data_IF_146054213907
#
_entry.id   IF_146054213907
#
_cell.length_a   1.000
_cell.length_b   1.000
_cell.length_c   1.000
_cell.angle_alpha   90.00
_cell.angle_beta   90.00
_cell.angle_gamma   90.00
#
_symmetry.space_group_name_H-M   'P 1'
#
loop_
_entity.id
_entity.type
_entity.pdbx_description
1 polymer ?
#
# COMPACT_ATOMS: atom_id res chain seq x y z
N UNK A 1 36.52 -4.12 -5.36
CA UNK A 1 35.57 -3.26 -6.85
C UNK A 1 34.42 -2.77 -6.08
N UNK A 2 33.52 -2.97 -4.96
CA UNK A 2 32.42 -2.42 -4.35
C UNK A 2 33.38 -0.81 -4.03
N UNK A 3 34.38 -1.33 -3.11
CA UNK A 3 34.81 0.41 -2.68
C UNK A 3 35.22 1.18 -3.81
N UNK A 4 35.30 1.28 -4.99
CA UNK A 4 35.34 2.07 -5.84
C UNK A 4 34.17 3.20 -6.24
N UNK A 5 32.67 2.69 -5.60
CA UNK A 5 31.60 3.45 -5.55
C UNK A 5 31.39 3.47 -4.33
N UNK A 6 31.22 2.96 -3.37
CA UNK A 6 31.30 3.24 -1.77
C UNK A 6 32.27 2.93 -0.70
N UNK A 7 32.67 4.10 -0.26
CA UNK A 7 33.37 4.36 0.78
C UNK A 7 33.37 3.26 2.14
N UNK A 8 31.98 2.68 2.56
CA UNK A 8 31.91 2.25 3.62
C UNK A 8 30.70 1.62 3.10
N UNK A 9 30.20 0.82 4.22
CA UNK A 9 28.90 -0.14 4.25
C UNK A 9 27.83 0.85 4.49
N UNK A 10 27.39 2.08 5.11
CA UNK A 10 26.86 3.13 5.54
C UNK A 10 26.75 3.76 4.62
N UNK A 11 27.36 4.14 3.46
CA UNK A 11 26.94 4.38 2.10
C UNK A 11 26.45 3.96 1.35
N UNK A 12 26.58 2.56 1.07
CA UNK A 12 26.04 1.68 0.48
C UNK A 12 24.40 1.33 1.25
N UNK A 13 24.19 1.51 2.09
CA UNK A 13 23.01 1.03 2.66
C UNK A 13 22.27 2.57 2.19
N UNK A 14 22.31 4.06 2.47
CA UNK A 14 22.09 4.49 2.35
C UNK A 14 21.77 4.93 0.60
N UNK A 15 22.74 4.63 -0.34
CA UNK A 15 22.03 4.24 -1.36
C UNK A 15 21.28 3.04 -1.58
N UNK A 16 20.95 2.51 -1.60
CA UNK A 16 20.04 1.51 -1.39
C UNK A 16 18.47 2.11 -0.69
N UNK A 17 18.98 2.45 0.06
CA UNK A 17 17.76 3.44 0.68
C UNK A 17 16.79 4.36 -0.16
N UNK A 18 17.37 5.23 -0.82
CA UNK A 18 17.17 6.14 -1.76
C UNK A 18 16.77 5.76 -2.94
N UNK A 19 17.22 4.68 -3.33
CA UNK A 19 16.89 3.74 -4.84
C UNK A 19 15.68 3.12 -4.36
N UNK A 20 15.75 2.52 -3.24
CA UNK A 20 14.35 1.35 -2.68
C UNK A 20 12.80 2.47 -2.81
N UNK A 21 13.32 3.83 -2.13
CA UNK A 21 12.19 4.59 -2.33
C UNK A 21 12.30 5.37 -3.51
N UNK A 22 13.06 5.38 -4.49
CA UNK A 22 12.67 5.60 -6.32
C UNK A 22 11.52 4.55 -6.73
N UNK A 23 11.53 3.56 -6.47
CA UNK A 23 11.36 2.26 -7.02
C UNK A 23 9.98 2.42 -6.18
N UNK A 24 9.78 2.40 -5.23
CA UNK A 24 8.25 2.38 -4.53
C UNK A 24 7.06 3.61 -5.21
N UNK A 25 8.04 4.95 -5.49
CA UNK A 25 7.53 6.45 -6.08
C UNK A 25 7.08 5.34 -7.89
N UNK A 26 8.13 5.10 -8.40
CA UNK A 26 7.67 4.87 -10.23
C UNK A 26 7.01 3.24 -10.26
N UNK A 27 6.95 2.67 -9.17
CA UNK A 27 6.68 1.68 -9.68
C UNK A 27 5.29 0.79 -8.55
N UNK A 28 5.28 1.70 -7.58
CA UNK A 28 3.87 1.45 -7.21
C UNK A 28 2.81 2.45 -7.10
N UNK A 29 3.36 3.62 -6.56
CA UNK A 29 2.54 4.53 -6.63
C UNK A 29 2.08 5.57 -7.35
N UNK A 30 3.23 5.22 -9.11
CA UNK A 30 2.79 6.10 -10.16
C UNK A 30 2.25 5.39 -11.19
N UNK A 31 1.73 3.57 -10.74
CA UNK A 31 0.48 2.85 -11.16
C UNK A 31 -0.60 3.13 -10.92
N UNK A 32 -0.99 3.75 -9.52
CA UNK A 32 -2.18 3.95 -9.49
C UNK A 32 -3.17 5.29 -10.01
N UNK A 33 -4.53 5.06 -10.32
CA UNK A 33 -5.02 5.61 -11.30
C UNK A 33 -5.51 7.03 -10.42
N UNK A 34 -5.45 8.20 -10.32
CA UNK A 34 -5.82 8.63 -9.52
C UNK A 34 -7.41 9.84 -10.27
N UNK A 35 -7.59 8.91 -11.27
CA UNK A 35 -9.13 9.56 -11.88
C UNK A 35 -10.19 8.93 -11.19
N UNK A 36 -9.89 7.65 -11.14
CA UNK A 36 -10.97 6.66 -10.51
C UNK A 36 -11.48 7.55 -9.12
N UNK A 37 -13.07 7.75 -9.44
CA UNK A 37 -13.67 8.90 -8.06
C UNK A 37 -14.43 7.62 -7.31
N UNK A 38 -14.72 6.65 -7.35
CA UNK A 38 -14.99 5.24 -6.41
C UNK A 38 -14.30 5.44 -5.12
N UNK A 39 -14.44 5.59 -4.18
CA UNK A 39 -13.12 5.06 -3.41
C UNK A 39 -13.38 3.55 -2.80
N UNK A 40 -13.99 2.63 -2.77
CA UNK A 40 -13.68 1.40 -2.93
C UNK A 40 -13.06 0.92 -3.89
N UNK A 41 -13.52 1.21 -5.01
CA UNK A 41 -13.02 1.38 -6.70
C UNK A 41 -11.18 1.29 -6.40
N UNK A 42 -11.18 2.23 -6.27
CA UNK A 42 -9.46 3.11 -5.79
C UNK A 42 -8.57 2.51 -4.60
N UNK A 43 -9.43 1.72 -3.79
CA UNK A 43 -8.76 1.18 -2.85
C UNK A 43 -8.92 -0.83 -3.12
N UNK A 44 -9.55 -0.73 -4.00
CA UNK A 44 -9.33 -2.44 -4.76
C UNK A 44 -8.25 -1.98 -5.68
N UNK A 45 -8.20 -1.22 -6.86
CA UNK A 45 -6.76 -0.80 -7.54
C UNK A 45 -5.47 -0.99 -7.03
N UNK A 46 -5.44 -0.34 -5.80
CA UNK A 46 -4.45 0.22 -4.73
C UNK A 46 -4.29 -1.51 -4.28
N UNK A 47 -4.77 -2.23 -3.75
CA UNK A 47 -5.07 -3.52 -3.24
C UNK A 47 -4.12 -4.52 -4.66
N UNK A 48 -4.68 -4.41 -5.59
CA UNK A 48 -4.39 -4.91 -6.77
C UNK A 48 -2.58 -4.68 -7.22
N UNK A 49 -2.36 -3.67 -7.47
CA UNK A 49 -0.83 -3.08 -7.73
C UNK A 49 -0.11 -3.38 -6.37
N UNK A 50 -0.43 -3.46 -5.42
CA UNK A 50 0.27 -3.51 -4.10
C UNK A 50 0.37 -4.80 -4.53
N UNK A 51 -0.14 -5.78 -4.62
CA UNK A 51 0.16 -7.49 -4.38
C UNK A 51 1.64 -7.71 -5.37
N UNK A 52 0.60 -7.23 -6.80
CA UNK A 52 1.82 -6.85 -8.36
C UNK A 52 3.20 -6.61 -7.62
N UNK A 53 3.04 -5.46 -7.05
CA UNK A 53 4.24 -4.75 -6.44
C UNK A 53 5.20 -5.04 -5.55
N UNK A 54 4.63 -5.95 -4.70
CA UNK A 54 4.65 -6.64 -3.68
C UNK A 54 5.47 -8.53 -4.33
N UNK A 55 5.15 -8.96 -5.08
CA UNK A 55 6.17 -9.99 -5.92
C UNK A 55 7.00 -9.77 -6.86
N UNK A 56 6.81 -8.48 -7.29
CA UNK A 56 8.17 -7.98 -7.86
C UNK A 56 9.55 -7.81 -7.42
N UNK A 57 9.10 -7.26 -6.28
CA UNK A 57 9.83 -5.86 -5.58
C UNK A 57 9.76 -6.53 -3.85
N UNK A 58 10.25 -8.05 -3.31
CA UNK A 58 9.91 -8.81 -1.86
C UNK A 58 11.17 -8.22 -1.28
N UNK A 59 12.44 -8.03 -1.82
CA UNK A 59 13.89 -7.64 -0.92
C UNK A 59 13.39 -5.97 -0.70
N UNK A 60 12.95 -5.02 -1.42
CA UNK A 60 13.11 -3.92 -1.24
C UNK A 60 11.71 -3.51 0.08
N UNK A 61 10.11 -4.43 0.11
CA UNK A 61 9.99 -3.90 1.22
C UNK A 61 10.53 -4.64 2.47
N UNK A 62 10.83 -5.59 2.44
CA UNK A 62 12.48 -6.46 3.40
C UNK A 62 12.83 -5.42 3.65
N UNK A 63 13.85 -4.76 3.27
CA UNK A 63 14.95 -3.63 3.38
C UNK A 63 14.09 -2.52 3.90
N UNK A 64 13.42 -2.10 3.43
CA UNK A 64 12.62 -0.75 3.76
C UNK A 64 12.20 -0.86 5.17
N UNK A 65 11.33 -1.89 5.63
CA UNK A 65 10.67 -2.25 6.47
C UNK A 65 11.60 -2.65 7.93
N UNK A 66 13.07 -3.31 7.42
CA UNK A 66 13.98 -3.22 8.46
C UNK A 66 14.62 -1.76 9.23
N UNK A 67 14.81 -1.11 7.93
CA UNK A 67 15.26 0.52 8.59
C UNK A 67 14.52 1.79 8.89
N UNK A 68 12.88 1.60 8.27
CA UNK A 68 11.77 2.39 8.78
C UNK A 68 11.25 2.11 9.85
N UNK A 69 10.53 1.00 9.86
CA UNK A 69 10.00 0.22 10.98
C UNK A 69 10.84 -0.37 12.65
N UNK A 70 11.58 -1.16 12.03
CA UNK A 70 12.65 -1.83 13.05
C UNK A 70 13.77 -0.75 13.44
N UNK A 71 14.05 0.35 12.57
CA UNK A 71 15.17 1.26 13.25
C UNK A 71 16.58 0.60 13.13
N UNK A 72 16.71 -0.09 12.44
CA UNK A 72 18.29 -1.04 12.11
C UNK A 72 19.29 -0.26 12.09
N UNK A 73 19.20 0.88 11.41
CA UNK A 73 20.53 1.89 10.64
C UNK A 73 19.67 3.47 11.21
N UNK A 74 20.42 4.22 10.95
CA UNK A 74 20.86 6.00 11.80
C UNK A 74 20.33 6.19 10.19
N UNK A 75 19.23 6.63 9.88
CA UNK A 75 18.87 7.31 8.33
C UNK A 75 18.99 8.98 8.29
N UNK A 76 19.87 9.67 7.53
CA UNK A 76 19.76 10.82 7.68
C UNK A 76 18.72 11.66 7.23
N UNK A 77 18.38 13.10 8.13
CA UNK A 77 17.14 13.20 8.17
C UNK A 77 16.65 13.78 6.49
N UNK A 78 17.24 13.55 5.14
CA UNK A 78 17.04 14.28 4.13
C UNK A 78 16.38 13.02 3.59
N UNK A 79 16.55 11.99 4.02
CA UNK A 79 15.49 10.64 3.48
C UNK A 79 14.60 10.05 4.22
N UNK A 80 14.67 10.86 5.87
CA UNK A 80 13.57 10.66 6.71
C UNK A 80 11.98 11.68 6.09
N UNK A 81 12.90 13.00 5.62
CA UNK A 81 11.56 14.19 4.59
C UNK A 81 11.47 13.42 3.70
N UNK A 82 12.25 12.55 2.95
CA UNK A 82 11.70 11.85 1.50
C UNK A 82 10.67 11.16 1.69
N UNK A 83 10.48 10.50 2.66
CA UNK A 83 10.33 9.19 3.09
C UNK A 83 8.94 9.39 3.82
N UNK A 84 8.47 10.44 4.51
CA UNK A 84 7.47 11.54 4.77
C UNK A 84 7.02 12.05 3.85
N UNK A 85 7.18 12.64 2.29
CA UNK A 85 6.75 13.12 1.64
C UNK A 85 6.10 12.29 0.44
N UNK A 86 6.95 10.81 0.78
CA UNK A 86 5.96 9.49 0.34
C UNK A 86 4.68 9.47 0.72
N UNK A 87 4.69 9.29 2.30
CA UNK A 87 3.66 9.29 3.07
C UNK A 87 2.44 9.89 3.02
N UNK A 88 3.00 11.11 2.83
CA UNK A 88 1.90 12.49 2.66
C UNK A 88 1.28 12.18 0.78
N UNK A 89 2.42 11.73 -0.07
CA UNK A 89 1.95 11.71 -1.42
C UNK A 89 0.85 10.06 -1.53
N UNK A 90 1.32 9.06 -0.63
CA UNK A 90 -0.02 8.27 -0.59
C UNK A 90 -0.99 8.66 -0.19
N UNK A 91 -1.05 9.23 0.96
CA UNK A 91 -2.16 9.59 1.35
C UNK A 91 -3.04 10.89 0.60
N UNK A 92 -2.56 11.54 -0.32
CA UNK A 92 -3.12 12.29 -1.33
C UNK A 92 -3.72 11.56 -2.23
N UNK A 93 -2.73 10.33 -3.34
CA UNK A 93 -3.27 9.64 -4.07
C UNK A 93 -4.51 8.76 -3.30
N UNK A 94 -4.84 8.09 -2.24
CA UNK A 94 -5.53 7.45 -1.79
C UNK A 94 -6.78 8.57 -1.52
N UNK A 95 -6.89 9.53 -1.55
CA UNK A 95 -8.15 10.81 -1.16
C UNK A 95 -8.23 11.50 -2.50
N UNK A 96 -7.72 11.85 -3.21
CA UNK A 96 -7.56 12.86 -4.37
C UNK A 96 -8.24 12.70 -5.21
N UNK A 97 -9.68 13.44 -5.73
CA UNK A 97 -10.64 13.35 -6.88
C UNK A 97 -11.96 12.30 -6.15
N UNK A 98 -11.99 11.95 -5.01
CA UNK A 98 -13.11 10.86 -4.70
C UNK A 98 -14.37 11.86 -4.39
N UNK A 99 -15.25 11.14 -5.19
CA UNK A 99 -16.79 11.06 -5.00
C UNK A 99 -17.49 10.57 -3.89
N UNK A 100 -17.87 11.84 -2.98
CA UNK A 100 -18.03 11.23 -1.59
C UNK A 100 -20.01 11.43 -1.82
N UNK A 101 -20.40 12.05 -2.89
CA UNK A 101 -21.70 11.72 -3.20
C UNK A 101 -22.37 10.86 -3.44
N UNK A 102 -21.59 9.48 -3.73
CA UNK A 102 -21.89 7.97 -4.11
C UNK A 102 -22.12 7.56 -2.24
N UNK A 103 -21.22 7.70 -1.30
CA UNK A 103 -22.02 7.43 -0.21
C UNK A 103 -23.55 7.98 0.14
N UNK A 104 -24.18 7.12 1.07
CA UNK A 104 -24.89 7.34 1.74
C UNK A 104 -25.46 8.47 2.37
N UNK A 105 -27.02 9.31 2.59
CA UNK A 105 -26.91 10.72 2.68
C UNK A 105 -26.54 10.63 4.38
N UNK A 106 -26.62 9.33 4.74
CA UNK A 106 -26.98 9.40 6.55
C UNK A 106 -25.91 8.52 6.71
N UNK A 107 -24.59 8.72 6.12
CA UNK A 107 -23.66 8.29 6.90
C UNK A 107 -22.59 9.44 6.79
N UNK A 108 -21.96 9.55 7.77
CA UNK A 108 -20.47 10.37 8.11
C UNK A 108 -19.13 9.74 7.04
N UNK A 109 -19.09 10.77 6.20
CA UNK A 109 -18.20 10.13 4.83
C UNK A 109 -16.62 9.83 5.49
N UNK A 110 -16.47 10.83 6.54
CA UNK A 110 -14.81 10.12 6.93
C UNK A 110 -14.93 9.09 7.93
N UNK A 111 -16.04 8.87 8.54
CA UNK A 111 -16.26 7.62 9.32
C UNK A 111 -16.11 6.52 8.55
N UNK A 112 -16.95 6.86 7.11
CA UNK A 112 -17.03 5.89 6.55
C UNK A 112 -15.65 5.32 6.07
N UNK A 113 -14.82 6.11 5.69
CA UNK A 113 -13.43 5.81 5.05
C UNK A 113 -13.01 5.43 5.92
N UNK A 114 -12.80 5.73 7.45
CA UNK A 114 -12.05 4.71 8.11
C UNK A 114 -12.48 3.41 8.60
N UNK A 115 -13.68 2.89 8.74
CA UNK A 115 -14.38 2.15 8.90
C UNK A 115 -14.09 0.47 7.55
N UNK A 116 -13.91 1.65 6.23
CA UNK A 116 -13.67 0.92 4.98
C UNK A 116 -12.29 0.44 5.54
N UNK A 117 -11.58 1.34 5.60
CA UNK A 117 -9.79 0.48 5.96
C UNK A 117 -9.55 -0.64 7.05
N UNK A 118 -9.95 -0.17 7.65
CA UNK A 118 -10.06 -0.80 8.90
C UNK A 118 -10.48 -2.32 8.65
N UNK A 119 -11.44 -2.33 7.71
CA UNK A 119 -12.21 -3.14 7.47
C UNK A 119 -10.92 -4.52 6.11
N UNK A 120 -10.53 -3.24 5.05
CA UNK A 120 -9.76 -4.01 4.28
C UNK A 120 -8.42 -4.34 5.17
N UNK A 121 -7.87 -3.19 6.23
CA UNK A 121 -6.54 -3.82 7.01
C UNK A 121 -6.89 -5.01 7.16
N UNK A 122 -7.96 -5.54 8.41
CA UNK A 122 -8.51 -6.48 8.85
C UNK A 122 -8.45 -7.79 8.24
N UNK A 123 -8.75 -7.39 6.79
CA UNK A 123 -8.87 -8.63 6.30
C UNK A 123 -7.27 -9.02 5.89
N UNK A 124 -6.24 -7.91 5.01
CA UNK A 124 -5.31 -8.01 5.05
C UNK A 124 -4.29 -8.73 6.18
N UNK A 125 -4.85 -8.03 7.07
CA UNK A 125 -3.87 -9.38 8.83
C UNK A 125 -4.18 -11.07 8.46
N UNK A 126 -5.30 -11.17 8.51
CA UNK A 126 -5.94 -12.20 8.48
C UNK A 126 -4.88 -12.82 7.00
N UNK A 127 -5.59 -12.58 6.26
CA UNK A 127 -4.33 -13.13 4.83
C UNK A 127 -3.17 -13.33 5.32
N UNK A 128 -2.60 -12.44 6.17
CA UNK A 128 -1.00 -12.95 6.08
C UNK A 128 -0.73 -14.11 7.03
N UNK A 129 -1.75 -13.43 8.24
CA UNK A 129 -1.71 -15.03 9.43
C UNK A 129 -1.94 -16.62 8.64
N UNK A 130 -3.06 -16.43 7.37
CA UNK A 130 -3.06 -17.26 6.86
C UNK A 130 -1.64 -18.16 6.19
N UNK A 131 -1.07 -17.11 5.72
CA UNK A 131 0.05 -17.63 4.65
C UNK A 131 1.34 -17.54 4.83
N UNK A 132 1.46 -17.02 6.29
CA UNK A 132 2.62 -16.48 7.00
C UNK A 132 3.55 -18.19 6.92
N UNK A 133 2.96 -19.36 6.58
CA UNK A 133 4.25 -20.06 6.41
C UNK A 133 4.42 -20.89 4.95
N UNK A 134 3.27 -20.45 4.20
CA UNK A 134 3.16 -20.46 2.77
C UNK A 134 3.81 -20.05 1.52
N UNK A 135 4.67 -20.71 0.58
CA UNK A 135 5.75 -20.14 -0.20
C UNK A 135 4.28 -19.33 -1.73
N UNK A 136 4.45 -17.69 -1.36
CA UNK A 136 3.40 -17.05 -1.81
C UNK A 136 3.47 -17.12 -3.41
N UNK A 137 4.77 -17.62 -4.04
CA UNK A 137 5.05 -17.75 -5.15
C UNK A 137 4.40 -18.51 -5.93
N UNK A 138 4.35 -19.86 -5.05
CA UNK A 138 3.45 -20.94 -5.69
C UNK A 138 1.55 -21.26 -4.96
N UNK A 139 1.57 -20.05 -4.29
CA UNK A 139 0.09 -20.52 -3.67
C UNK A 139 -1.09 -19.89 -4.89
N UNK A 140 -2.00 -20.23 -5.35
CA UNK A 140 -3.18 -19.92 -5.98
C UNK A 140 -3.83 -18.80 -5.59
N UNK A 141 -3.72 -16.92 -5.60
CA UNK A 141 -4.03 -15.75 -4.96
C UNK A 141 -5.31 -15.67 -5.67
N UNK A 142 -6.07 -16.40 -6.27
CA UNK A 142 -6.99 -16.64 -6.94
C UNK A 142 -8.84 -16.02 -5.67
N UNK A 143 -8.56 -17.41 -5.08
CA UNK A 143 -9.80 -17.65 -3.84
C UNK A 143 -9.70 -16.06 -2.91
N UNK A 144 -8.76 -15.75 -2.64
CA UNK A 144 -8.31 -14.09 -2.15
C UNK A 144 -8.99 -13.37 -2.51
N UNK A 145 -8.32 -13.22 -3.31
CA UNK A 145 -9.14 -11.99 -4.24
C UNK A 145 -10.44 -12.17 -4.70
N UNK A 146 -11.17 -13.25 -4.64
CA UNK A 146 -13.00 -13.67 -4.83
C UNK A 146 -13.37 -12.71 -3.58
N UNK A 147 -12.84 -13.87 -2.13
CA UNK A 147 -13.10 -13.13 -0.93
C UNK A 147 -13.38 -11.61 -0.72
N UNK A 148 -12.08 -10.88 -1.18
CA UNK A 148 -11.88 -9.40 -0.92
C UNK A 148 -12.67 -8.94 -1.77
N UNK A 149 -12.99 -9.37 -3.20
CA UNK A 149 -14.15 -8.57 -4.01
C UNK A 149 -15.54 -8.66 -3.31
N UNK A 150 -16.23 -9.83 -2.44
CA UNK A 150 -17.15 -10.29 -1.81
C UNK A 150 -16.76 -8.97 -0.80
N UNK A 151 -16.16 -8.92 -0.05
CA UNK A 151 -16.18 -8.10 0.83
C UNK A 151 -16.14 -6.22 0.26
N UNK A 152 -15.76 -5.87 -0.70
CA UNK A 152 -15.77 -4.67 -1.00
C UNK A 152 -17.73 -4.60 -1.54
N UNK A 153 -17.97 -5.61 -2.22
CA UNK A 153 -19.84 -5.74 -2.50
C UNK A 153 -19.98 -5.36 -1.19
N UNK A 154 -19.56 -6.04 -0.09
CA UNK A 154 -20.37 -5.63 1.36
C UNK A 154 -20.33 -4.42 1.77
N UNK A 155 -18.67 -3.78 1.60
CA UNK A 155 -18.68 -2.01 1.71
C UNK A 155 -19.06 -1.45 1.34
N UNK A 156 -19.90 -1.57 0.04
CA UNK A 156 -20.36 -0.96 -0.91
C UNK A 156 -21.67 -0.61 -0.67
N UNK A 157 -22.46 -2.37 -0.13
CA UNK A 157 -23.69 -2.58 0.28
C UNK A 157 -23.92 -1.25 1.80
N UNK A 158 -23.08 -1.46 2.17
CA UNK A 158 -23.18 -0.44 3.74
C UNK A 158 -23.11 1.01 3.32
N UNK A 159 -22.38 1.45 2.88
CA UNK A 159 -21.81 2.66 2.87
C UNK A 159 -22.30 3.22 1.66
N UNK A 160 -22.74 3.10 0.35
CA UNK A 160 -23.16 3.38 -0.87
C UNK A 160 -24.99 3.26 -1.29
N UNK A 161 -24.78 4.50 -2.01
CA UNK A 161 -26.54 4.63 -2.23
C UNK A 161 -26.57 3.96 -3.71
N UNK A 162 -27.90 3.17 -3.27
CA UNK A 162 -28.42 2.47 -4.14
C UNK A 162 -27.56 0.82 -4.47
N UNK A 163 -27.22 0.90 -3.40
CA UNK A 163 -26.62 -0.70 -3.53
C UNK A 163 -27.72 -2.03 -2.76
N UNK A 164 -28.70 -2.33 -3.65
CA UNK A 164 -29.24 -3.65 -3.99
C UNK A 164 -29.71 -4.08 -5.16
#
# INVERSE_FOLDING_TARGET
MLFYYFKNKKELCLYLVSYSLDIIVNEFLGQIDTKETDFIERLKQIAEVKMEYSQKHPNVLNFLGSIFIQEDIEVPDSLKHRYEGIMQMREKIMYENIDTTLFRKDVDTEKAYKLIQWSLEGYQNDLIRQLKHQNLVNTNMDPYWDEFYEYLGTLKTLFYKGSK
#
